data_IF_301643865668
#
_entry.id   IF_301643865668
#
_cell.length_a   1.000
_cell.length_b   1.000
_cell.length_c   1.000
_cell.angle_alpha   90.00
_cell.angle_beta   90.00
_cell.angle_gamma   90.00
#
_symmetry.space_group_name_H-M   'P 1'
#
loop_
_entity.id
_entity.type
_entity.pdbx_description
1 polymer ?
#
# COMPACT_ATOMS: atom_id res chain seq x y z
N UNK A 1 -37.99 -36.20 -69.14
CA UNK A 1 -36.98 -37.61 -68.83
C UNK A 1 -35.35 -37.41 -69.05
N UNK A 2 -34.65 -37.68 -67.75
CA UNK A 2 -33.37 -37.90 -68.07
C UNK A 2 -32.55 -36.37 -68.26
N UNK A 3 -30.92 -36.51 -67.86
CA UNK A 3 -30.64 -37.22 -66.92
C UNK A 3 -29.46 -36.32 -65.25
N UNK A 4 -29.09 -36.98 -64.78
CA UNK A 4 -28.22 -36.81 -63.75
C UNK A 4 -26.53 -36.28 -64.12
N UNK A 5 -25.76 -35.06 -62.95
CA UNK A 5 -24.65 -35.50 -62.58
C UNK A 5 -24.37 -34.64 -61.93
N UNK A 6 -23.31 -34.79 -61.41
CA UNK A 6 -22.63 -34.07 -59.67
C UNK A 6 -20.87 -34.06 -60.24
N UNK A 7 -20.35 -32.61 -60.01
CA UNK A 7 -18.90 -32.38 -59.48
C UNK A 7 -18.69 -31.14 -58.96
N UNK A 8 -18.16 -31.47 -57.58
CA UNK A 8 -17.04 -31.64 -57.47
C UNK A 8 -16.17 -30.22 -57.82
N UNK A 9 -15.48 -29.11 -56.38
CA UNK A 9 -14.84 -29.21 -55.72
C UNK A 9 -14.04 -28.24 -55.08
N UNK A 10 -13.73 -27.63 -54.00
CA UNK A 10 -12.60 -27.11 -53.45
C UNK A 10 -12.61 -26.76 -52.18
N UNK A 11 -12.32 -27.86 -51.39
CA UNK A 11 -11.52 -27.63 -50.34
C UNK A 11 -10.33 -26.54 -50.33
N UNK A 12 -10.07 -26.16 -48.97
CA UNK A 12 -8.91 -25.59 -48.42
C UNK A 12 -8.56 -26.40 -46.96
N UNK A 13 -8.07 -26.60 -46.32
CA UNK A 13 -7.30 -26.80 -44.94
C UNK A 13 -6.07 -26.24 -45.15
N UNK A 14 -5.68 -26.18 -43.63
CA UNK A 14 -4.56 -25.52 -42.91
C UNK A 14 -4.81 -25.43 -42.09
N UNK A 15 -4.13 -25.30 -40.80
CA UNK A 15 -3.73 -26.76 -40.48
C UNK A 15 -4.07 -26.63 -38.66
N UNK A 16 -4.40 -28.22 -38.33
CA UNK A 16 -4.17 -28.30 -37.09
C UNK A 16 -2.43 -28.77 -36.44
N UNK A 17 -2.16 -28.32 -35.38
CA UNK A 17 -1.33 -29.07 -34.94
C UNK A 17 -1.70 -29.14 -33.01
N UNK A 18 -2.65 -29.73 -32.24
CA UNK A 18 -2.16 -31.09 -32.32
C UNK A 18 -1.05 -30.51 -30.94
N UNK A 19 -1.06 -30.59 -29.57
CA UNK A 19 -1.24 -31.46 -28.48
C UNK A 19 -2.01 -31.40 -26.97
N UNK A 20 -3.03 -32.24 -26.96
CA UNK A 20 -3.62 -31.98 -25.35
C UNK A 20 -2.67 -32.70 -24.30
N UNK A 21 -2.42 -32.04 -23.06
CA UNK A 21 -3.05 -33.07 -21.55
C UNK A 21 -1.34 -32.11 -20.51
N UNK A 22 -1.82 -32.55 -19.76
CA UNK A 22 -3.14 -32.30 -18.70
C UNK A 22 -3.40 -31.10 -17.80
N UNK A 23 -4.17 -30.75 -17.36
CA UNK A 23 -4.49 -29.65 -16.74
C UNK A 23 -3.92 -30.12 -14.95
N UNK A 24 -3.11 -28.63 -15.02
CA UNK A 24 -2.39 -28.36 -13.89
C UNK A 24 -3.47 -27.17 -12.99
N UNK A 25 -3.61 -27.60 -12.51
CA UNK A 25 -4.41 -26.70 -11.24
C UNK A 25 -2.98 -25.82 -10.67
N UNK A 26 -3.22 -25.04 -9.93
CA UNK A 26 -1.67 -24.01 -9.44
C UNK A 26 -1.16 -23.28 -10.12
N UNK A 27 -1.50 -21.49 -10.70
CA UNK A 27 -1.92 -20.93 -9.21
C UNK A 27 -2.45 -19.56 -9.32
N UNK A 28 -3.44 -19.69 -9.10
CA UNK A 28 -4.32 -18.12 -8.71
C UNK A 28 -3.20 -16.93 -7.86
N UNK A 29 -2.38 -16.90 -8.33
CA UNK A 29 -1.28 -16.13 -7.59
C UNK A 29 -0.94 -14.82 -8.50
N UNK A 30 -2.29 -14.27 -8.37
CA UNK A 30 -2.22 -12.55 -9.07
C UNK A 30 -2.03 -11.94 -7.62
N UNK A 31 -0.85 -12.02 -7.59
CA UNK A 31 -0.12 -10.90 -6.54
C UNK A 31 -0.26 -9.53 -7.63
N UNK A 32 -1.08 -8.89 -7.85
CA UNK A 32 -1.10 -7.53 -8.13
C UNK A 32 -0.38 -6.92 -7.03
N UNK A 33 0.72 -6.56 -7.67
CA UNK A 33 1.74 -5.12 -7.11
C UNK A 33 0.54 -4.39 -7.39
N UNK A 34 0.03 -3.53 -6.63
CA UNK A 34 -0.76 -2.29 -5.94
C UNK A 34 0.48 -1.80 -5.75
N UNK A 35 0.09 -0.50 -7.03
CA UNK A 35 0.60 0.57 -6.62
C UNK A 35 0.21 1.58 -5.18
N UNK A 36 0.75 1.72 -4.66
CA UNK A 36 0.61 2.11 -3.05
C UNK A 36 -0.29 3.48 -3.49
N UNK A 37 -1.64 3.96 -3.29
CA UNK A 37 -1.96 5.30 -2.89
C UNK A 37 -1.51 6.47 -2.30
N UNK A 38 -1.20 7.53 -3.60
CA UNK A 38 -0.39 8.59 -2.89
C UNK A 38 -1.11 9.73 -2.86
N UNK A 39 -2.51 9.97 -3.23
CA UNK A 39 -3.88 10.50 -3.51
C UNK A 39 -4.89 10.02 -2.92
N UNK A 40 -5.70 10.66 -2.16
CA UNK A 40 -6.79 10.20 -1.46
C UNK A 40 -7.78 11.35 -1.55
N UNK A 41 -8.93 11.32 -1.65
CA UNK A 41 -10.01 12.58 -1.27
C UNK A 41 -11.19 12.36 -0.32
N UNK A 42 -11.46 13.28 0.44
CA UNK A 42 -12.11 13.07 1.59
C UNK A 42 -13.22 14.52 1.60
N UNK A 43 -14.31 14.85 2.29
CA UNK A 43 -15.26 16.06 2.62
C UNK A 43 -14.42 17.12 1.44
N UNK A 44 -14.33 17.12 0.23
CA UNK A 44 -14.59 18.00 -0.63
C UNK A 44 -13.20 18.26 -1.18
N UNK A 45 -12.06 17.66 -0.59
CA UNK A 45 -10.39 17.47 -0.48
C UNK A 45 -9.86 16.52 -1.46
N UNK A 46 -8.93 17.14 -1.73
CA UNK A 46 -7.80 16.11 -1.91
C UNK A 46 -6.62 15.97 -1.31
N UNK A 47 -6.06 15.06 -1.12
CA UNK A 47 -4.90 15.05 -0.60
C UNK A 47 -3.88 14.14 -1.04
N UNK A 48 -2.79 14.58 -0.79
CA UNK A 48 -1.61 14.03 -1.64
C UNK A 48 -0.49 13.51 -0.56
N UNK A 49 0.55 12.61 -0.83
CA UNK A 49 1.47 12.69 -0.13
C UNK A 49 2.58 12.25 -1.02
N UNK A 50 4.19 12.77 -0.87
CA UNK A 50 5.10 13.05 -1.29
C UNK A 50 6.27 13.32 -0.22
N UNK A 51 7.39 13.17 -0.81
CA UNK A 51 8.61 13.15 0.09
C UNK A 51 9.35 14.93 -0.42
N UNK A 52 10.23 15.55 0.60
CA UNK A 52 11.39 15.95 0.06
C UNK A 52 12.91 15.81 0.81
N UNK A 53 13.92 15.88 -0.01
CA UNK A 53 15.03 15.47 0.43
C UNK A 53 15.61 16.67 1.32
N UNK A 54 16.18 16.95 2.64
CA UNK A 54 16.76 17.81 3.23
C UNK A 54 17.91 18.01 2.22
N UNK A 55 18.25 19.56 2.43
CA UNK A 55 19.46 19.97 1.61
C UNK A 55 20.45 18.90 1.21
N UNK A 56 21.26 18.87 -0.01
CA UNK A 56 22.22 18.13 -0.43
C UNK A 56 23.16 17.98 0.41
N UNK A 57 23.49 19.20 1.53
CA UNK A 57 24.82 19.29 2.33
C UNK A 57 24.60 18.34 3.56
N UNK A 58 23.10 18.25 3.80
CA UNK A 58 22.82 16.97 4.99
C UNK A 58 23.29 15.55 4.76
N UNK A 59 24.68 15.29 4.98
CA UNK A 59 25.27 13.72 4.84
C UNK A 59 24.82 13.01 6.47
N UNK A 60 24.27 11.42 6.25
CA UNK A 60 23.49 11.60 5.41
C UNK A 60 22.04 11.86 4.80
N UNK A 61 21.59 12.52 3.85
CA UNK A 61 19.86 12.85 3.21
C UNK A 61 19.18 12.71 4.77
N UNK A 62 18.14 13.10 4.49
CA UNK A 62 16.97 12.76 5.46
C UNK A 62 15.56 12.98 4.03
N UNK A 63 14.92 11.88 4.06
CA UNK A 63 13.73 12.43 3.56
C UNK A 63 12.54 12.24 3.84
N UNK A 64 11.88 13.33 4.10
CA UNK A 64 10.81 14.10 4.74
C UNK A 64 9.26 13.34 4.16
N UNK A 65 8.37 13.24 4.72
CA UNK A 65 7.41 12.97 3.94
C UNK A 65 6.29 14.06 4.06
N UNK A 66 6.30 14.58 2.67
CA UNK A 66 4.80 15.83 3.23
C UNK A 66 3.42 15.64 2.58
N UNK A 67 2.49 15.74 3.19
CA UNK A 67 1.07 15.63 3.13
C UNK A 67 0.86 17.02 2.92
N UNK A 68 -0.16 16.56 1.90
CA UNK A 68 -0.80 18.26 0.94
C UNK A 68 -2.17 18.18 0.80
N UNK A 69 -2.63 19.22 1.79
CA UNK A 69 -4.19 19.26 1.03
C UNK A 69 -4.64 20.62 0.11
N UNK A 70 -5.06 20.17 -1.16
CA UNK A 70 -5.27 21.02 -2.34
C UNK A 70 -6.37 21.90 -1.86
N UNK A 71 -6.54 22.95 -2.50
CA UNK A 71 -7.45 24.11 -2.55
C UNK A 71 -8.12 24.02 -3.47
N UNK A 72 -9.81 23.92 -3.22
CA UNK A 72 -10.85 23.22 -4.50
C UNK A 72 -11.85 24.31 -3.55
N UNK A 73 -12.78 24.41 -4.95
CA UNK A 73 -14.33 25.04 -5.08
C UNK A 73 -15.16 24.11 -3.85
N UNK A 74 -14.29 22.90 -3.70
CA UNK A 74 -15.26 21.70 -3.03
C UNK A 74 -14.39 21.57 -1.85
N UNK A 75 -13.29 22.11 -1.30
CA UNK A 75 -12.54 21.70 -0.43
C UNK A 75 -13.16 22.62 0.65
N UNK A 76 -14.03 22.41 1.99
CA UNK A 76 -14.10 23.85 2.44
C UNK A 76 -12.91 24.64 3.39
N UNK A 77 -11.57 23.88 3.23
CA UNK A 77 -10.50 24.51 4.12
C UNK A 77 -9.39 25.03 3.11
N UNK A 78 -8.83 25.70 3.15
CA UNK A 78 -7.28 26.36 2.47
C UNK A 78 -6.22 25.32 1.79
N UNK A 79 -5.59 25.47 1.15
CA UNK A 79 -4.48 24.35 0.62
C UNK A 79 -3.55 24.72 1.48
N UNK A 80 -2.90 23.61 2.38
CA UNK A 80 -1.56 23.13 3.89
C UNK A 80 -1.12 21.97 3.05
N UNK A 81 0.39 22.18 4.32
CA UNK A 81 1.06 21.11 3.87
C UNK A 81 1.96 20.88 5.39
N UNK A 82 1.84 19.79 5.38
CA UNK A 82 2.57 19.47 6.73
C UNK A 82 3.81 18.29 6.36
N UNK A 83 5.05 18.97 7.27
CA UNK A 83 6.19 17.86 7.06
C UNK A 83 6.04 16.59 7.56
N UNK A 84 6.59 15.46 8.22
CA UNK A 84 6.55 14.20 8.67
C UNK A 84 7.86 14.14 9.30
N UNK A 85 7.92 13.00 10.43
CA UNK A 85 9.88 12.93 10.37
C UNK A 85 10.09 12.25 9.61
N UNK A 86 11.53 12.17 9.77
CA UNK A 86 12.41 12.13 8.30
C UNK A 86 12.89 10.98 8.33
N UNK A 87 13.09 10.11 6.89
CA UNK A 87 14.00 8.88 7.04
C UNK A 87 14.88 8.99 6.36
N UNK A 88 16.01 7.77 7.30
CA UNK A 88 17.69 7.71 6.17
C UNK A 88 17.26 7.35 5.05
N UNK A 89 16.11 6.49 4.41
CA UNK A 89 15.91 5.88 3.53
C UNK A 89 14.94 6.42 2.93
N UNK A 90 14.93 6.38 1.37
CA UNK A 90 13.47 6.24 0.85
C UNK A 90 12.29 5.80 1.10
N UNK A 91 11.12 6.93 1.60
CA UNK A 91 10.05 5.86 2.56
C UNK A 91 8.72 5.77 1.24
N UNK A 92 8.64 4.41 1.34
CA UNK A 92 7.17 4.12 0.46
C UNK A 92 6.42 4.50 1.54
N UNK A 93 5.37 5.30 0.39
CA UNK A 93 4.46 6.11 1.12
C UNK A 93 3.02 5.54 0.46
N UNK A 94 1.98 6.28 1.39
CA UNK A 94 0.70 5.58 1.21
C UNK A 94 -0.47 6.57 1.79
N UNK A 95 -1.42 6.50 1.24
CA UNK A 95 -2.62 7.80 1.79
C UNK A 95 -3.94 7.05 1.75
N UNK A 96 -4.98 7.57 3.00
CA UNK A 96 -6.16 6.79 2.55
C UNK A 96 -6.62 8.08 3.37
N UNK A 97 -8.01 8.71 3.12
CA UNK A 97 -8.91 9.34 3.76
C UNK A 97 -10.42 9.31 3.55
N UNK A 98 -11.39 9.62 5.20
CA UNK A 98 -12.48 9.63 4.86
C UNK A 98 -13.07 10.67 5.94
N UNK A 99 -14.28 10.72 6.53
CA UNK A 99 -14.94 11.80 6.94
C UNK A 99 -14.85 11.77 8.80
N UNK A 100 -13.75 10.90 8.76
CA UNK A 100 -13.74 10.58 10.34
C UNK A 100 -11.38 11.16 10.02
N UNK A 101 -11.18 11.32 9.36
CA UNK A 101 -9.68 11.79 8.79
C UNK A 101 -9.12 11.09 8.02
N UNK A 102 -7.66 11.73 7.91
CA UNK A 102 -6.91 11.13 6.98
C UNK A 102 -5.54 10.67 7.64
N UNK A 103 -5.93 9.16 7.27
CA UNK A 103 -4.59 8.13 7.48
C UNK A 103 -3.42 8.03 6.52
N UNK A 104 -2.37 7.91 7.22
CA UNK A 104 -0.87 8.01 6.02
C UNK A 104 -0.13 6.73 6.68
N UNK A 105 0.45 6.42 5.94
CA UNK A 105 1.45 5.39 6.15
C UNK A 105 3.05 5.61 5.58
N UNK A 106 3.85 5.77 6.20
CA UNK A 106 5.32 5.12 5.83
C UNK A 106 6.52 4.76 5.86
N UNK A 107 7.33 4.44 5.21
CA UNK A 107 8.61 3.53 5.89
C UNK A 107 9.13 4.41 6.39
N UNK A 108 9.95 4.21 7.72
CA UNK A 108 11.00 4.89 8.14
C UNK A 108 11.98 4.28 9.08
N UNK A 109 13.28 5.07 8.65
CA UNK A 109 14.71 4.38 8.82
C UNK A 109 15.08 4.96 9.73
N UNK A 110 14.97 4.86 11.18
CA UNK A 110 15.47 5.65 12.19
C UNK A 110 16.89 6.42 11.89
N UNK A 111 17.87 5.36 11.85
CA UNK A 111 19.25 5.60 11.68
C UNK A 111 19.67 5.32 10.48
N UNK A 112 21.05 5.96 10.21
CA UNK A 112 21.96 6.02 8.16
C UNK A 112 22.77 4.63 8.22
N UNK A 113 22.58 3.80 9.46
CA UNK A 113 23.00 2.60 9.86
C UNK A 113 22.68 1.58 8.95
N UNK A 114 23.63 0.83 8.19
CA UNK A 114 22.87 -0.01 7.48
C UNK A 114 22.19 -1.48 8.59
N UNK A 115 22.87 -1.22 9.48
CA UNK A 115 21.83 -2.30 10.10
C UNK A 115 20.58 -1.84 11.14
N UNK A 116 20.20 -0.87 10.93
CA UNK A 116 19.10 -0.10 11.69
C UNK A 116 17.75 -0.67 10.69
N UNK A 117 17.07 -0.96 11.34
CA UNK A 117 15.55 -1.63 10.87
C UNK A 117 14.89 -0.49 10.14
N UNK A 118 13.60 -1.13 9.43
CA UNK A 118 13.29 0.14 8.46
C UNK A 118 11.55 -0.39 9.28
N UNK A 119 10.83 0.35 9.87
CA UNK A 119 9.67 0.41 10.23
C UNK A 119 8.12 1.01 9.53
N UNK A 120 7.21 0.71 9.62
CA UNK A 120 6.29 1.33 9.01
C UNK A 120 5.16 2.29 10.25
N UNK A 121 5.60 3.70 10.10
CA UNK A 121 4.97 4.32 10.60
C UNK A 121 3.39 4.81 9.69
N UNK A 122 2.50 4.86 11.17
CA UNK A 122 0.91 4.92 10.67
C UNK A 122 0.73 6.58 11.39
N UNK A 123 -0.28 7.17 10.75
CA UNK A 123 -0.34 8.53 11.40
C UNK A 123 -1.38 8.68 10.92
N UNK A 124 -2.46 9.78 11.77
CA UNK A 124 -4.05 10.10 11.74
C UNK A 124 -3.86 11.26 12.00
N UNK A 125 -4.16 12.46 10.43
CA UNK A 125 -3.97 13.83 10.68
C UNK A 125 -5.61 14.17 10.55
N UNK A 126 -5.78 15.51 11.37
CA UNK A 126 -7.16 15.81 11.54
C UNK A 126 -7.11 16.93 9.98
N UNK A 127 -8.67 16.47 8.77
CA UNK A 127 -8.52 16.93 7.76
C UNK A 127 -8.23 18.65 7.34
N UNK A 128 -8.93 19.40 8.73
CA UNK A 128 -8.53 21.10 8.75
C UNK A 128 -7.43 21.26 8.83
N UNK A 129 -6.80 20.87 9.56
CA UNK A 129 -5.68 21.61 9.92
C UNK A 129 -4.60 20.69 9.49
N UNK A 130 -4.51 19.11 9.45
CA UNK A 130 -3.36 18.53 8.72
C UNK A 130 -2.47 18.41 10.07
N UNK A 131 -3.17 18.21 11.60
CA UNK A 131 -2.32 18.31 12.45
C UNK A 131 -2.57 16.66 12.71
N UNK A 132 -1.41 16.18 13.06
CA UNK A 132 -1.10 14.55 13.67
C UNK A 132 -1.83 14.46 15.12
N UNK A 133 -2.80 13.56 15.13
CA UNK A 133 -3.51 13.30 16.38
C UNK A 133 -3.38 12.20 17.08
N UNK A 134 -2.53 11.27 16.23
CA UNK A 134 -2.32 9.70 16.64
C UNK A 134 -0.89 8.91 15.86
N UNK A 135 -0.65 8.48 16.22
CA UNK A 135 0.56 7.87 15.71
C UNK A 135 1.09 6.80 16.22
N UNK A 136 0.83 5.33 15.66
CA UNK A 136 1.34 4.39 15.70
C UNK A 136 2.44 3.41 14.87
N UNK A 137 3.20 2.69 15.30
CA UNK A 137 4.54 1.74 14.33
C UNK A 137 4.47 0.81 14.70
N UNK A 138 4.44 0.23 13.03
CA UNK A 138 4.77 -1.31 13.07
C UNK A 138 5.69 -1.98 12.72
N UNK A 139 6.48 -2.75 13.39
CA UNK A 139 8.12 -3.42 13.33
C UNK A 139 7.92 -4.17 13.28
N UNK A 140 8.62 -5.11 11.88
CA UNK A 140 8.90 -6.74 12.12
C UNK A 140 10.50 -7.35 13.26
N UNK A 141 10.56 -8.27 13.90
CA UNK A 141 11.44 -8.71 13.97
C UNK A 141 12.59 -9.68 13.48
N UNK A 142 13.51 -10.26 13.37
CA UNK A 142 13.95 -11.47 13.15
C UNK A 142 14.73 -11.64 14.18
N UNK A 143 14.66 -12.56 15.03
CA UNK A 143 15.24 -13.62 16.04
C UNK A 143 15.07 -12.10 17.21
N UNK A 144 16.18 -11.88 17.69
CA UNK A 144 16.15 -10.71 18.56
C UNK A 144 16.34 -9.19 18.30
N UNK A 145 16.94 -9.27 16.74
CA UNK A 145 17.03 -7.70 16.23
C UNK A 145 15.56 -7.11 15.32
N UNK A 146 15.38 -5.73 15.73
CA UNK A 146 14.53 -4.92 14.40
C UNK A 146 14.79 -5.22 12.97
N UNK A 147 13.92 -6.02 12.54
CA UNK A 147 14.06 -6.04 10.98
C UNK A 147 13.02 -4.87 10.35
N UNK A 148 12.69 -5.12 9.18
CA UNK A 148 12.37 -4.48 8.02
C UNK A 148 10.80 -4.64 7.50
N UNK A 149 9.98 -3.68 7.54
CA UNK A 149 8.88 -3.51 6.98
C UNK A 149 8.66 -2.83 5.65
N UNK A 150 8.77 -3.24 4.82
CA UNK A 150 9.33 -2.75 3.40
C UNK A 150 8.19 -1.76 2.77
N UNK A 151 6.21 -2.17 3.11
CA UNK A 151 5.38 -1.89 2.46
C UNK A 151 4.68 -1.74 3.64
N UNK A 152 3.61 -0.83 3.21
CA UNK A 152 2.41 -0.99 4.01
C UNK A 152 1.18 0.22 3.49
N UNK A 153 0.91 -0.30 2.68
CA UNK A 153 -0.36 0.08 1.66
C UNK A 153 -1.87 0.43 2.18
N UNK A 154 -2.58 1.23 2.55
CA UNK A 154 -3.30 1.58 3.13
C UNK A 154 -4.92 1.52 2.33
N UNK A 155 -5.50 0.84 2.87
CA UNK A 155 -7.12 0.49 2.55
C UNK A 155 -7.86 1.12 3.67
N UNK A 156 -9.19 1.36 3.29
CA UNK A 156 -10.48 1.65 4.15
C UNK A 156 -11.24 0.43 3.83
N UNK A 157 -12.03 0.10 5.24
CA UNK A 157 -12.65 -1.04 4.89
C UNK A 157 -14.19 -0.64 4.64
N UNK A 158 -15.58 -1.28 4.01
CA UNK A 158 -16.78 -0.61 4.03
C UNK A 158 -17.22 -0.31 5.48
N UNK A 159 -17.14 -0.16 6.62
CA UNK A 159 -17.57 0.28 7.65
C UNK A 159 -16.67 1.96 7.59
N UNK A 160 -15.69 2.00 7.26
CA UNK A 160 -15.41 3.86 7.20
C UNK A 160 -14.51 3.97 8.30
N UNK A 161 -14.81 2.63 9.11
CA UNK A 161 -13.78 3.01 10.38
C UNK A 161 -11.91 2.68 10.67
N UNK A 162 -12.30 1.17 10.10
CA UNK A 162 -11.36 0.25 10.09
C UNK A 162 -10.48 0.59 8.85
N UNK A 163 -8.75 0.45 8.86
CA UNK A 163 -7.61 0.76 8.17
C UNK A 163 -7.02 -0.61 7.99
N UNK A 164 -7.05 -1.08 7.00
CA UNK A 164 -6.19 -1.92 6.41
C UNK A 164 -4.75 -1.52 5.95
N UNK A 165 -3.76 -2.18 6.59
CA UNK A 165 -2.62 -2.11 5.87
C UNK A 165 -2.07 -3.66 5.32
N UNK A 166 -1.31 -3.28 3.64
CA UNK A 166 -1.01 -4.55 3.25
C UNK A 166 0.22 -4.06 2.77
N UNK A 167 1.19 -4.68 3.21
CA UNK A 167 2.32 -5.47 2.88
C UNK A 167 3.29 -6.32 2.79
N UNK A 168 4.87 -5.29 2.67
CA UNK A 168 5.77 -6.76 2.93
C UNK A 168 6.78 -6.93 3.94
N UNK A 169 7.16 -7.66 4.58
CA UNK A 169 8.33 -7.69 5.95
C UNK A 169 9.18 -8.57 5.65
N UNK A 170 10.41 -8.34 6.54
CA UNK A 170 11.36 -9.67 7.00
C UNK A 170 11.08 -9.76 8.18
N UNK A 171 11.22 -11.12 8.63
CA UNK A 171 10.84 -11.56 9.72
C UNK A 171 9.38 -11.75 10.22
N UNK A 172 9.27 -11.27 11.80
CA UNK A 172 7.62 -11.80 12.19
C UNK A 172 7.33 -10.68 12.97
N UNK A 173 6.30 -9.95 12.92
CA UNK A 173 5.29 -8.79 13.16
C UNK A 173 5.03 -9.31 15.06
N UNK A 174 4.87 -8.35 15.98
CA UNK A 174 4.71 -8.56 17.17
C UNK A 174 3.10 -9.02 17.20
N UNK A 175 2.27 -10.58 17.91
CA UNK A 175 1.36 -10.72 17.66
C UNK A 175 0.77 -10.97 16.21
N UNK A 176 1.39 -11.64 15.17
CA UNK A 176 1.52 -11.89 13.90
C UNK A 176 1.06 -13.35 14.03
N UNK A 177 0.17 -13.96 12.93
CA UNK A 177 -0.67 -15.17 12.80
C UNK A 177 -0.29 -15.74 11.59
N UNK A 178 -0.03 -16.63 11.18
CA UNK A 178 0.37 -17.52 10.28
C UNK A 178 1.97 -17.71 9.99
N UNK A 179 2.71 -17.15 8.69
CA UNK A 179 4.15 -17.04 8.58
C UNK A 179 4.16 -16.92 7.19
N UNK A 180 4.90 -15.63 6.75
CA UNK A 180 5.26 -15.75 5.15
C UNK A 180 5.79 -14.16 4.80
N UNK A 181 6.37 -14.02 4.08
CA UNK A 181 6.76 -12.10 3.68
C UNK A 181 5.65 -11.59 3.37
N UNK A 182 4.41 -11.96 2.97
CA UNK A 182 3.24 -10.76 2.91
C UNK A 182 2.39 -10.79 4.32
N UNK A 183 2.00 -9.75 4.54
CA UNK A 183 1.19 -9.50 5.96
C UNK A 183 -0.06 -8.67 5.17
N UNK A 184 -0.84 -8.96 6.64
CA UNK A 184 -2.04 -8.06 6.66
C UNK A 184 -2.55 -7.41 8.08
N UNK A 185 -2.31 -6.27 8.40
CA UNK A 185 -2.43 -5.56 9.49
C UNK A 185 -4.06 -4.75 9.92
N UNK A 186 -4.68 -4.92 10.62
CA UNK A 186 -6.23 -4.57 10.47
C UNK A 186 -6.38 -4.12 12.16
N UNK A 187 -6.55 -2.59 11.77
CA UNK A 187 -6.45 -1.56 12.83
C UNK A 187 -7.92 -1.17 12.83
N UNK A 188 -8.65 -1.70 13.72
CA UNK A 188 -10.36 -1.46 14.32
C UNK A 188 -10.44 -0.44 14.45
N UNK A 189 -11.10 0.46 14.25
CA UNK A 189 -11.68 1.99 14.92
C UNK A 189 -10.74 3.09 14.52
N UNK A 190 -10.02 2.99 13.00
CA UNK A 190 -8.42 3.74 13.48
C UNK A 190 -8.67 5.28 13.87
N UNK A 191 -9.80 5.93 13.44
CA UNK A 191 -9.54 6.83 13.55
C UNK A 191 -10.00 7.47 15.15
N UNK A 192 -10.29 6.52 15.92
CA UNK A 192 -11.37 6.46 16.87
C UNK A 192 -10.12 5.59 18.24
N UNK A 193 -9.73 4.59 17.96
CA UNK A 193 -9.09 4.03 18.78
C UNK A 193 -7.73 3.33 18.96
N UNK A 194 -7.05 2.90 19.78
CA UNK A 194 -5.94 2.35 19.83
C UNK A 194 -5.98 0.91 20.13
N UNK A 195 -6.85 0.29 19.80
CA UNK A 195 -6.89 -1.11 19.80
C UNK A 195 -5.24 -1.64 19.19
N UNK A 196 -5.00 -2.43 19.72
CA UNK A 196 -4.00 -3.26 19.53
C UNK A 196 -4.22 -4.10 17.30
N UNK A 197 -3.72 -3.61 16.47
CA UNK A 197 -4.49 -4.39 14.93
C UNK A 197 -4.08 -6.02 15.45
N UNK A 198 -4.85 -6.50 14.70
CA UNK A 198 -4.66 -8.05 14.28
C UNK A 198 -3.62 -8.13 13.05
N UNK A 199 -2.81 -8.77 12.81
CA UNK A 199 -1.65 -8.88 11.72
C UNK A 199 -1.47 -10.57 11.53
N UNK A 200 -1.95 -11.10 10.18
CA UNK A 200 -1.77 -11.82 9.34
C UNK A 200 -0.94 -12.19 8.23
N UNK A 201 0.13 -12.83 8.28
CA UNK A 201 1.14 -13.51 7.32
C UNK A 201 1.13 -14.90 6.42
N UNK A 202 1.37 -14.38 5.13
CA UNK A 202 1.09 -15.55 4.19
C UNK A 202 2.43 -15.35 3.06
#
# INVERSE_FOLDING_TARGET
MHPVKSTASLAVALLLSACGGPATAESLGTATDSAALTSAFSQGCTFSMTYQQTSSTSHPPLFEPVITRQASSTCPWPSASVVLAGSYSEPGLSIAANDLGVAVSYTYKYSPSGSSGVYLELRHLTPDTLSVVRSTTLYAHDAFRFSKVYRGELSLLADGSTLQVQGTKEGTIPFESGNGSNYIATYPDFFTSTTTPTVVAY
#
